data_IF_499234670332
#
_entry.id   IF_499234670332
#
_cell.length_a   1.000
_cell.length_b   1.000
_cell.length_c   1.000
_cell.angle_alpha   90.00
_cell.angle_beta   90.00
_cell.angle_gamma   90.00
#
_symmetry.space_group_name_H-M   'P 1'
#
loop_
_entity.id
_entity.type
_entity.pdbx_description
1 polymer ?
#
# COMPACT_ATOMS: atom_id res chain seq x y z
N UNK A 1 -24.71 -8.90 33.22
CA UNK A 1 -25.13 -9.55 32.20
C UNK A 1 -25.72 -8.29 31.04
N UNK A 2 -24.73 -7.64 29.98
CA UNK A 2 -25.75 -6.51 29.19
C UNK A 2 -25.95 -7.33 27.89
N UNK A 3 -27.69 -7.71 27.62
CA UNK A 3 -27.98 -7.92 26.09
C UNK A 3 -28.24 -7.70 24.91
N UNK A 4 -27.06 -7.75 24.31
CA UNK A 4 -26.80 -7.38 23.42
C UNK A 4 -27.29 -7.53 22.43
N UNK A 5 -28.86 -6.50 22.03
CA UNK A 5 -30.02 -6.80 20.92
C UNK A 5 -29.44 -7.57 20.02
N UNK A 6 -28.79 -8.14 19.24
CA UNK A 6 -28.77 -8.50 17.69
C UNK A 6 -30.25 -8.48 17.18
N UNK A 7 -29.99 -7.42 15.63
CA UNK A 7 -30.95 -7.40 14.95
C UNK A 7 -30.64 -9.08 14.24
N UNK A 8 -31.57 -9.37 13.96
CA UNK A 8 -31.64 -11.00 13.01
C UNK A 8 -32.78 -10.71 11.70
N UNK A 9 -32.07 -9.19 11.20
CA UNK A 9 -32.89 -9.46 9.84
C UNK A 9 -31.85 -9.87 8.39
N UNK A 10 -32.68 -10.08 7.42
CA UNK A 10 -32.15 -10.76 6.35
C UNK A 10 -31.59 -9.96 5.78
N UNK A 11 -30.23 -9.36 4.83
CA UNK A 11 -29.73 -8.21 3.93
C UNK A 11 -31.19 -7.40 3.29
N UNK A 12 -31.60 -8.88 2.42
CA UNK A 12 -32.90 -8.62 1.61
C UNK A 12 -34.15 -7.64 2.04
N UNK A 13 -34.29 -7.86 3.36
CA UNK A 13 -34.99 -7.25 3.84
C UNK A 13 -34.79 -5.64 4.55
N UNK A 14 -33.73 -5.39 4.80
CA UNK A 14 -32.90 -4.30 4.69
C UNK A 14 -32.32 -3.69 3.48
N UNK A 15 -31.77 -4.32 2.72
CA UNK A 15 -32.33 -3.30 1.22
C UNK A 15 -33.40 -3.16 0.63
N UNK A 16 -34.01 -3.57 0.82
CA UNK A 16 -35.36 -3.67 0.19
C UNK A 16 -36.50 -2.34 1.01
N UNK A 17 -36.30 -2.54 2.11
CA UNK A 17 -36.15 -1.14 3.02
C UNK A 17 -36.08 -0.28 3.15
N UNK A 18 -34.41 0.27 2.58
CA UNK A 18 -33.80 1.23 2.13
C UNK A 18 -34.36 1.50 0.46
N UNK A 19 -33.95 0.85 -0.27
CA UNK A 19 -34.16 1.04 -1.79
C UNK A 19 -35.81 1.91 -2.13
N UNK A 20 -36.97 1.13 -0.97
CA UNK A 20 -38.19 1.93 -0.64
C UNK A 20 -37.78 3.43 -0.52
N UNK A 21 -36.91 4.00 -0.23
CA UNK A 21 -37.11 5.26 1.28
C UNK A 21 -36.33 6.46 0.35
N UNK A 22 -35.61 6.25 -0.80
CA UNK A 22 -35.16 7.61 -1.50
C UNK A 22 -34.79 7.04 -2.82
N UNK A 23 -34.14 6.22 -3.05
CA UNK A 23 -32.61 6.05 -3.95
C UNK A 23 -33.16 5.98 -5.50
N UNK A 24 -33.14 6.96 -6.26
CA UNK A 24 -33.10 6.89 -7.57
C UNK A 24 -32.25 5.94 -8.62
N UNK A 25 -32.82 4.39 -8.88
CA UNK A 25 -31.48 4.02 -9.76
C UNK A 25 -30.79 4.63 -10.33
N UNK A 26 -29.38 4.62 -10.99
CA UNK A 26 -28.49 5.49 -11.81
C UNK A 26 -28.94 4.59 -12.93
N UNK A 27 -29.12 5.49 -14.03
CA UNK A 27 -29.04 5.30 -15.40
C UNK A 27 -28.27 3.76 -16.23
N UNK A 28 -26.52 4.02 -15.61
CA UNK A 28 -25.65 3.15 -15.91
C UNK A 28 -25.79 2.06 -15.05
N UNK A 29 -26.58 1.86 -13.62
CA UNK A 29 -27.08 0.68 -13.43
C UNK A 29 -28.37 0.06 -13.92
N UNK A 30 -29.33 0.53 -14.33
CA UNK A 30 -29.95 -0.09 -15.18
C UNK A 30 -29.82 -0.52 -16.38
N UNK A 31 -28.90 0.52 -17.12
CA UNK A 31 -28.48 -0.29 -18.43
C UNK A 31 -26.91 -1.30 -18.16
N UNK A 32 -26.13 -1.14 -17.14
CA UNK A 32 -25.39 -2.66 -17.19
C UNK A 32 -26.28 -3.76 -16.51
N UNK A 33 -27.52 -4.30 -16.03
CA UNK A 33 -28.13 -4.86 -15.73
C UNK A 33 -29.19 -5.18 -16.33
N UNK A 34 -29.49 -4.75 -17.27
CA UNK A 34 -30.74 -5.30 -18.51
C UNK A 34 -29.85 -6.21 -19.12
N UNK A 35 -30.96 -6.69 -18.84
CA UNK A 35 -30.86 -8.35 -19.97
C UNK A 35 -31.71 -8.41 -20.95
N UNK A 36 -31.18 -8.88 -22.11
CA UNK A 36 -31.86 -9.57 -23.46
C UNK A 36 -31.58 -10.80 -23.61
N UNK A 37 -30.97 -11.22 -22.82
CA UNK A 37 -30.55 -12.55 -22.75
C UNK A 37 -31.82 -13.48 -21.83
N UNK A 38 -32.43 -14.83 -22.89
CA UNK A 38 -32.68 -15.76 -22.07
C UNK A 38 -31.86 -16.44 -21.24
N UNK A 39 -31.91 -16.14 -20.12
CA UNK A 39 -31.62 -16.49 -18.42
C UNK A 39 -30.12 -17.49 -18.89
N UNK A 40 -29.41 -17.58 -19.88
CA UNK A 40 -28.89 -18.38 -20.05
C UNK A 40 -27.13 -18.00 -19.31
N UNK A 41 -26.83 -18.95 -17.78
CA UNK A 41 -25.40 -18.90 -17.45
C UNK A 41 -25.06 -20.05 -17.51
N UNK A 42 -23.70 -19.65 -18.25
CA UNK A 42 -22.58 -20.55 -18.85
C UNK A 42 -21.56 -21.26 -17.15
N UNK A 43 -21.70 -22.02 -16.91
CA UNK A 43 -20.58 -22.43 -15.93
C UNK A 43 -19.67 -23.24 -16.67
N UNK A 44 -18.69 -23.15 -15.99
CA UNK A 44 -17.21 -23.87 -16.62
C UNK A 44 -17.39 -26.01 -16.27
N UNK A 45 -18.38 -26.30 -16.46
CA UNK A 45 -18.94 -27.86 -16.39
C UNK A 45 -19.75 -27.87 -15.73
N UNK A 46 -20.98 -27.15 -15.38
CA UNK A 46 -22.03 -27.48 -14.93
C UNK A 46 -23.35 -27.35 -15.92
N UNK A 47 -24.36 -27.95 -15.92
CA UNK A 47 -25.48 -27.95 -16.29
C UNK A 47 -25.93 -26.70 -17.04
N UNK A 48 -26.35 -25.80 -17.98
CA UNK A 48 -27.01 -24.95 -18.45
C UNK A 48 -28.24 -24.44 -17.75
N UNK A 49 -28.40 -23.53 -16.92
CA UNK A 49 -29.60 -23.18 -15.56
C UNK A 49 -30.08 -21.60 -16.06
N UNK A 50 -31.58 -21.44 -16.62
CA UNK A 50 -31.99 -20.15 -16.61
C UNK A 50 -31.50 -19.53 -15.05
N UNK A 51 -30.97 -18.15 -15.42
CA UNK A 51 -30.44 -17.54 -14.08
C UNK A 51 -30.79 -15.98 -14.59
N UNK A 52 -31.78 -14.98 -14.03
CA UNK A 52 -32.02 -13.99 -14.41
C UNK A 52 -30.61 -12.69 -13.73
N UNK A 53 -30.67 -11.96 -14.22
CA UNK A 53 -29.39 -10.76 -13.69
C UNK A 53 -30.67 -10.14 -12.56
N UNK A 54 -29.43 -9.74 -11.45
CA UNK A 54 -29.93 -9.16 -10.33
C UNK A 54 -30.46 -7.95 -10.07
N UNK A 55 -31.30 -7.80 -9.15
CA UNK A 55 -31.87 -6.35 -9.61
C UNK A 55 -31.07 -5.00 -9.58
N UNK A 56 -31.51 -4.17 -10.23
CA UNK A 56 -30.05 -2.92 -10.42
C UNK A 56 -30.02 -2.48 -9.26
N UNK A 57 -31.55 -1.62 -8.67
CA UNK A 57 -31.17 -0.93 -7.53
C UNK A 57 -30.70 -1.50 -6.28
N UNK A 58 -30.86 -3.29 -5.58
CA UNK A 58 -30.60 -3.02 -5.53
C UNK A 58 -29.21 -3.58 -4.81
N UNK A 59 -28.61 -4.11 -6.33
CA UNK A 59 -27.47 -4.15 -6.36
C UNK A 59 -26.45 -2.59 -5.63
N UNK A 60 -27.18 -1.58 -6.47
CA UNK A 60 -26.52 -0.03 -6.45
C UNK A 60 -26.59 0.03 -4.98
N UNK A 61 -27.26 -0.23 -3.80
CA UNK A 61 -27.87 -0.13 -2.36
C UNK A 61 -26.85 -1.36 -1.95
N UNK A 62 -26.70 -2.18 -2.44
CA UNK A 62 -25.71 -2.98 -2.03
C UNK A 62 -24.13 -3.17 -1.73
N UNK A 63 -24.11 -2.13 -2.94
CA UNK A 63 -22.27 -1.70 -3.04
C UNK A 63 -22.27 -1.01 -2.00
N UNK A 64 -23.66 0.49 -1.95
CA UNK A 64 -23.25 2.06 -1.77
C UNK A 64 -22.79 1.17 0.11
N UNK A 65 -23.88 0.98 0.80
CA UNK A 65 -23.94 -0.28 1.85
C UNK A 65 -22.44 -0.83 2.30
N UNK A 66 -22.58 -1.61 1.68
CA UNK A 66 -21.23 -2.17 1.64
C UNK A 66 -19.30 -1.47 2.73
N UNK A 67 -19.86 -0.17 1.13
CA UNK A 67 -18.49 0.76 1.40
C UNK A 67 -18.62 1.50 2.17
N UNK A 68 -20.36 2.15 2.64
CA UNK A 68 -20.75 3.52 3.36
C UNK A 68 -20.63 3.01 5.11
N UNK A 69 -21.07 1.66 5.58
CA UNK A 69 -21.02 0.92 6.71
C UNK A 69 -19.92 1.52 7.16
N UNK A 70 -19.05 0.58 6.59
CA UNK A 70 -17.57 0.38 7.21
C UNK A 70 -16.99 1.75 7.61
N UNK A 71 -16.96 2.98 6.84
CA UNK A 71 -16.83 4.25 6.62
C UNK A 71 -17.42 4.28 8.65
N UNK A 72 -19.08 4.40 8.41
CA UNK A 72 -19.77 4.65 9.39
C UNK A 72 -19.27 4.18 10.80
N UNK A 73 -18.88 3.07 10.76
CA UNK A 73 -18.68 2.18 12.11
C UNK A 73 -16.89 2.73 12.49
N UNK A 74 -16.51 2.83 11.62
CA UNK A 74 -14.94 2.97 11.93
C UNK A 74 -14.61 4.82 12.47
N UNK A 75 -15.67 5.70 11.81
CA UNK A 75 -15.66 7.05 12.06
C UNK A 75 -15.41 7.39 13.43
N UNK A 76 -14.42 8.15 13.96
CA UNK A 76 -14.37 9.13 15.40
C UNK A 76 -13.91 7.91 16.47
N UNK A 77 -13.41 6.86 15.85
CA UNK A 77 -12.65 5.50 16.37
C UNK A 77 -11.39 5.69 16.26
N UNK A 78 -10.65 5.28 16.99
CA UNK A 78 -9.68 5.07 17.05
C UNK A 78 -8.42 4.12 15.63
N UNK A 79 -9.87 3.47 14.98
CA UNK A 79 -9.41 2.57 13.89
C UNK A 79 -9.66 3.36 12.41
N UNK A 80 -10.19 4.59 12.62
CA UNK A 80 -10.57 5.30 11.40
C UNK A 80 -9.64 5.59 10.57
N UNK A 81 -8.81 5.59 10.86
CA UNK A 81 -7.18 5.92 9.65
C UNK A 81 -6.77 4.02 9.38
N UNK A 82 -7.85 3.29 9.52
CA UNK A 82 -7.80 1.75 8.78
C UNK A 82 -8.65 1.51 7.85
N UNK A 83 -9.91 2.98 8.21
CA UNK A 83 -11.11 2.89 7.38
C UNK A 83 -10.42 2.80 5.49
N UNK A 84 -10.05 3.37 4.77
CA UNK A 84 -9.52 4.07 3.68
C UNK A 84 -9.01 2.66 3.27
N UNK A 85 -7.66 1.95 4.10
CA UNK A 85 -7.06 0.89 3.50
C UNK A 85 -8.14 -0.24 2.76
N UNK A 86 -8.30 -0.47 4.31
CA UNK A 86 -9.83 -1.60 3.90
C UNK A 86 -10.91 -1.15 2.74
N UNK A 87 -11.73 -0.22 2.56
CA UNK A 87 -12.31 0.43 1.70
C UNK A 87 -11.87 0.16 0.19
N UNK A 88 -10.52 0.87 0.10
CA UNK A 88 -9.95 0.69 -1.07
C UNK A 88 -9.68 -0.81 -1.30
N UNK A 89 -9.57 -2.03 -0.66
CA UNK A 89 -9.29 -3.20 -1.23
C UNK A 89 -10.75 -3.98 -0.86
N UNK A 90 -12.02 -3.57 -0.74
CA UNK A 90 -13.48 -3.88 -1.21
C UNK A 90 -13.59 -3.42 -2.36
N UNK A 91 -13.23 -1.95 -3.21
CA UNK A 91 -13.27 -1.78 -4.47
C UNK A 91 -12.10 -2.25 -5.44
N UNK A 92 -10.96 -2.65 -5.03
CA UNK A 92 -10.30 -3.71 -5.52
C UNK A 92 -10.44 -4.70 -5.97
N UNK A 93 -11.75 -5.48 -4.80
CA UNK A 93 -12.28 -7.23 -5.17
C UNK A 93 -12.97 -6.83 -6.15
N UNK A 94 -13.93 -6.05 -6.29
CA UNK A 94 -14.49 -5.46 -7.12
C UNK A 94 -13.82 -5.79 -9.09
N UNK A 95 -13.16 -4.62 -9.01
CA UNK A 95 -12.25 -4.26 -9.94
C UNK A 95 -11.75 -5.93 -10.48
N UNK A 96 -11.17 -6.38 -9.33
CA UNK A 96 -10.56 -7.96 -10.01
C UNK A 96 -11.62 -8.83 -10.67
N UNK A 97 -12.52 -9.17 -9.76
CA UNK A 97 -13.82 -9.74 -10.03
C UNK A 97 -14.14 -9.29 -12.20
N UNK A 98 -14.25 -7.77 -12.19
CA UNK A 98 -14.17 -7.03 -13.13
C UNK A 98 -13.10 -7.45 -14.22
N UNK A 99 -11.81 -7.38 -14.09
CA UNK A 99 -11.25 -8.19 -15.07
C UNK A 99 -10.94 -9.24 -15.33
N UNK A 100 -11.31 -10.26 -14.41
CA UNK A 100 -10.95 -11.55 -14.60
C UNK A 100 -12.67 -12.27 -15.93
N UNK A 101 -13.76 -11.33 -15.59
CA UNK A 101 -15.00 -11.38 -16.45
C UNK A 101 -14.27 -10.93 -18.20
N UNK A 102 -13.95 -9.71 -18.01
CA UNK A 102 -13.32 -9.08 -19.22
C UNK A 102 -12.10 -9.94 -19.88
N UNK A 103 -11.48 -10.70 -18.95
CA UNK A 103 -10.64 -11.29 -19.70
C UNK A 103 -10.92 -12.56 -20.39
N UNK A 104 -12.32 -13.39 -19.69
CA UNK A 104 -12.68 -14.12 -20.11
C UNK A 104 -13.72 -13.78 -21.54
N UNK A 105 -14.24 -13.03 -21.75
CA UNK A 105 -14.81 -12.36 -23.01
C UNK A 105 -13.71 -12.34 -23.73
N UNK A 106 -12.44 -11.13 -23.33
CA UNK A 106 -11.49 -11.38 -24.46
C UNK A 106 -10.69 -12.91 -25.50
N UNK A 107 -10.71 -14.11 -24.31
CA UNK A 107 -10.84 -15.06 -24.58
C UNK A 107 -11.59 -15.52 -25.46
N UNK A 108 -13.18 -15.16 -25.67
CA UNK A 108 -14.20 -16.37 -26.00
C UNK A 108 -14.55 -15.30 -27.35
N UNK A 109 -13.95 -14.12 -27.71
CA UNK A 109 -14.26 -13.34 -28.62
C UNK A 109 -12.70 -13.56 -29.32
N UNK A 110 -11.41 -14.00 -29.09
CA UNK A 110 -10.89 -14.56 -29.92
C UNK A 110 -11.15 -15.80 -30.47
N UNK A 111 -11.56 -16.73 -29.55
CA UNK A 111 -11.62 -18.90 -30.26
C UNK A 111 -13.03 -17.78 -31.04
N UNK A 112 -14.11 -17.09 -30.96
CA UNK A 112 -14.93 -17.06 -32.05
C UNK A 112 -14.68 -16.28 -33.66
N UNK A 113 -13.13 -15.46 -33.30
CA UNK A 113 -12.89 -15.00 -34.41
C UNK A 113 -12.03 -16.07 -35.13
N UNK A 114 -11.32 -17.41 -34.37
CA UNK A 114 -11.10 -18.61 -34.58
C UNK A 114 -11.54 -18.95 -35.26
N UNK A 115 -13.09 -19.53 -35.02
CA UNK A 115 -14.28 -20.73 -35.48
C UNK A 115 -14.70 -19.96 -36.79
N UNK A 116 -14.38 -18.50 -36.89
CA UNK A 116 -15.11 -17.89 -37.93
C UNK A 116 -14.31 -17.71 -39.17
N UNK A 117 -13.14 -17.95 -38.70
CA UNK A 117 -12.02 -18.24 -39.91
C UNK A 117 -11.66 -19.56 -40.54
N UNK A 118 -12.19 -20.40 -39.52
CA UNK A 118 -12.37 -22.18 -39.89
C UNK A 118 -13.41 -22.27 -40.68
N UNK A 119 -14.66 -21.61 -40.97
CA UNK A 119 -15.52 -21.87 -41.31
C UNK A 119 -15.83 -23.26 -42.11
N UNK A 120 -16.26 -24.28 -41.85
CA UNK A 120 -16.06 -25.24 -43.27
C UNK A 120 -17.64 -25.10 -43.96
N UNK A 121 -18.62 -25.16 -43.04
CA UNK A 121 -20.44 -25.53 -43.30
C UNK A 121 -21.09 -26.33 -42.56
N UNK A 122 -20.07 -27.09 -42.25
CA UNK A 122 -20.73 -27.46 -41.31
C UNK A 122 -21.97 -27.54 -40.16
N UNK A 123 -23.20 -28.68 -40.23
CA UNK A 123 -24.02 -28.23 -38.91
C UNK A 123 -23.13 -28.17 -37.82
N UNK A 124 -22.41 -28.99 -37.27
CA UNK A 124 -21.55 -29.06 -36.47
C UNK A 124 -20.52 -27.74 -35.90
N UNK A 125 -20.07 -27.29 -36.93
CA UNK A 125 -19.50 -25.86 -36.64
C UNK A 125 -20.58 -25.29 -36.64
N UNK A 126 -21.27 -24.94 -36.99
CA UNK A 126 -22.34 -24.00 -36.78
C UNK A 126 -22.95 -23.76 -35.29
N UNK A 127 -23.19 -25.52 -34.67
CA UNK A 127 -23.96 -25.12 -33.71
C UNK A 127 -22.78 -24.72 -32.34
N UNK A 128 -20.98 -25.04 -32.87
CA UNK A 128 -19.97 -24.46 -31.90
C UNK A 128 -20.08 -23.12 -32.33
N UNK A 129 -20.15 -22.76 -33.30
CA UNK A 129 -20.00 -20.81 -33.30
C UNK A 129 -21.42 -20.39 -32.57
N UNK A 130 -22.67 -20.73 -32.72
CA UNK A 130 -23.44 -20.34 -32.02
C UNK A 130 -23.67 -20.55 -30.27
N UNK A 131 -22.69 -21.86 -29.87
CA UNK A 131 -22.28 -21.45 -28.23
C UNK A 131 -21.27 -20.53 -28.03
N UNK A 132 -20.25 -20.78 -28.75
CA UNK A 132 -19.63 -19.63 -28.47
C UNK A 132 -19.91 -17.81 -28.41
N UNK A 133 -21.25 -17.38 -29.17
CA UNK A 133 -21.73 -16.68 -29.27
C UNK A 133 -22.38 -16.43 -28.02
N UNK A 134 -23.58 -17.12 -27.80
CA UNK A 134 -23.88 -17.01 -26.41
C UNK A 134 -23.57 -17.17 -25.27
N UNK A 135 -22.02 -17.82 -25.23
CA UNK A 135 -20.95 -17.44 -24.46
C UNK A 135 -20.32 -15.96 -24.10
N UNK A 136 -20.12 -16.14 -25.61
CA UNK A 136 -19.56 -14.31 -25.57
C UNK A 136 -20.47 -13.38 -25.15
N UNK A 137 -22.26 -13.10 -25.44
CA UNK A 137 -22.92 -12.08 -25.24
C UNK A 137 -23.26 -12.23 -23.65
N UNK A 138 -23.34 -13.49 -22.39
CA UNK A 138 -23.13 -13.67 -21.43
C UNK A 138 -21.92 -12.85 -20.36
N UNK A 139 -20.83 -13.33 -21.18
CA UNK A 139 -19.23 -12.99 -20.52
C UNK A 139 -19.33 -11.42 -20.80
N UNK A 140 -19.78 -10.70 -21.90
CA UNK A 140 -19.58 -9.48 -22.02
C UNK A 140 -21.13 -8.38 -21.17
N UNK A 141 -22.46 -9.53 -21.20
CA UNK A 141 -23.28 -8.48 -19.79
C UNK A 141 -22.67 -8.36 -18.36
N UNK A 142 -22.29 -9.64 -18.12
CA UNK A 142 -21.46 -10.04 -16.48
C UNK A 142 -20.52 -9.10 -16.41
N UNK A 143 -19.48 -8.59 -17.86
CA UNK A 143 -18.23 -7.95 -17.97
C UNK A 143 -18.81 -6.07 -17.20
N UNK A 144 -19.78 -6.31 -18.11
CA UNK A 144 -20.07 -5.00 -18.15
C UNK A 144 -20.68 -4.59 -16.42
N UNK A 145 -21.19 -5.22 -15.86
CA UNK A 145 -22.29 -5.22 -14.83
C UNK A 145 -21.10 -5.28 -13.78
N UNK A 146 -20.29 -6.11 -14.13
CA UNK A 146 -19.22 -5.89 -12.73
C UNK A 146 -18.29 -4.67 -13.05
N UNK A 147 -18.42 -4.14 -13.84
CA UNK A 147 -17.15 -2.71 -14.34
C UNK A 147 -18.38 -1.53 -13.62
N UNK A 148 -19.55 -1.88 -14.11
CA UNK A 148 -20.53 -0.78 -13.21
C UNK A 148 -20.26 -1.12 -11.75
N UNK A 149 -20.56 -1.93 -11.40
CA UNK A 149 -20.30 -2.19 -9.44
C UNK A 149 -19.14 -1.60 -9.28
N UNK A 150 -17.93 -1.82 -10.30
CA UNK A 150 -16.48 -1.19 -9.46
C UNK A 150 -16.25 -0.15 -9.57
N UNK A 151 -16.87 0.61 -10.28
CA UNK A 151 -16.88 2.28 -10.95
C UNK A 151 -17.83 3.02 -9.58
N UNK A 152 -19.42 2.61 -9.17
CA UNK A 152 -19.92 2.70 -8.21
C UNK A 152 -19.14 2.91 -6.87
N UNK A 153 -18.65 2.16 -7.03
CA UNK A 153 -17.48 1.42 -5.26
C UNK A 153 -16.93 2.20 -5.31
N UNK A 154 -15.90 2.62 -6.42
CA UNK A 154 -14.95 3.67 -6.37
C UNK A 154 -15.28 5.24 -6.19
N UNK A 155 -16.76 5.63 -6.85
CA UNK A 155 -17.27 7.23 -6.34
C UNK A 155 -17.47 6.86 -4.85
N UNK A 156 -18.03 5.75 -5.01
CA UNK A 156 -18.30 6.53 -2.64
C UNK A 156 -16.99 6.41 -2.36
N UNK A 157 -16.34 5.50 -2.27
CA UNK A 157 -14.59 5.43 -2.24
C UNK A 157 -13.85 7.23 -2.44
N UNK A 158 -14.17 7.59 -3.55
CA UNK A 158 -13.97 9.02 -3.64
C UNK A 158 -14.29 10.10 -2.74
N UNK A 159 -15.90 9.85 -2.85
CA UNK A 159 -17.18 10.90 -1.89
C UNK A 159 -16.26 10.46 -0.38
N UNK A 160 -15.96 9.69 0.30
CA UNK A 160 -16.20 8.86 1.64
C UNK A 160 -13.97 9.88 1.69
N UNK A 161 -13.19 9.28 1.27
CA UNK A 161 -12.03 9.68 1.60
C UNK A 161 -11.60 11.11 0.60
N UNK A 162 -12.05 11.59 -0.35
CA UNK A 162 -11.55 12.90 -0.99
C UNK A 162 -10.91 12.55 -1.97
N UNK A 163 -10.24 11.17 -2.31
CA UNK A 163 -9.11 10.98 -3.29
C UNK A 163 -9.85 9.77 -3.96
N UNK A 164 -9.22 10.20 -5.22
CA UNK A 164 -9.68 8.96 -6.67
C UNK A 164 -9.48 7.81 -6.30
N UNK A 165 -10.26 6.70 -6.64
CA UNK A 165 -9.65 5.06 -6.61
C UNK A 165 -8.45 4.87 -7.50
N UNK A 166 -7.37 4.13 -7.41
CA UNK A 166 -6.47 3.76 -8.69
C UNK A 166 -6.39 2.47 -8.22
N UNK A 167 -6.46 1.73 -9.40
CA UNK A 167 -5.78 0.47 -9.24
C UNK A 167 -4.36 0.18 -9.47
N UNK A 168 -3.88 -0.54 -8.46
CA UNK A 168 -2.08 -0.85 -8.47
C UNK A 168 -1.62 -1.74 -9.85
N UNK A 169 -0.53 -0.31 -10.38
CA UNK A 169 0.14 -0.84 -11.44
C UNK A 169 0.51 -2.02 -11.43
N UNK A 170 -0.10 -2.50 -13.11
CA UNK A 170 0.35 -4.06 -13.16
C UNK A 170 1.97 -4.23 -13.42
N UNK A 171 2.70 -4.40 -12.40
CA UNK A 171 3.77 -4.61 -12.59
C UNK A 171 4.20 -5.41 -11.53
N UNK A 172 4.24 -7.17 -11.93
CA UNK A 172 5.28 -7.98 -11.58
C UNK A 172 3.91 -9.14 -10.61
N UNK A 173 3.46 -9.84 -11.78
CA UNK A 173 2.60 -11.04 -11.23
C UNK A 173 3.66 -12.23 -11.35
N UNK A 174 3.00 -12.66 -9.93
CA UNK A 174 3.76 -14.58 -9.86
C UNK A 174 2.74 -14.74 -8.45
N UNK A 175 2.60 -15.52 -9.08
CA UNK A 175 1.42 -16.83 -9.02
C UNK A 175 0.97 -17.18 -7.69
N UNK A 176 1.60 -16.64 -6.34
CA UNK A 176 1.09 -16.68 -5.47
C UNK A 176 0.63 -16.18 -3.96
N UNK A 177 0.03 -14.68 -4.81
CA UNK A 177 -0.54 -13.64 -3.45
C UNK A 177 -1.98 -13.45 -4.45
N UNK A 178 -3.23 -13.43 -3.33
CA UNK A 178 -4.45 -13.26 -3.31
C UNK A 178 -4.81 -12.39 -2.49
N UNK A 179 -4.60 -13.03 -1.22
CA UNK A 179 -5.12 -12.03 0.07
C UNK A 179 -4.05 -11.32 0.73
N UNK A 180 -3.04 -11.08 0.78
CA UNK A 180 -1.79 -10.42 1.58
C UNK A 180 -1.21 -8.82 0.83
N UNK A 181 -2.47 -8.89 -0.50
CA UNK A 181 -1.62 -7.47 -1.70
C UNK A 181 -2.41 -6.63 -1.04
N UNK A 182 -3.34 -6.36 -0.72
CA UNK A 182 -3.85 -4.76 -0.54
C UNK A 182 -3.22 -4.56 0.99
N UNK A 183 -3.12 -5.23 2.31
CA UNK A 183 -2.55 -4.64 3.22
C UNK A 183 -0.86 -4.76 3.34
N UNK A 184 -0.73 -5.57 2.02
CA UNK A 184 0.91 -5.64 1.61
C UNK A 184 1.53 -4.12 0.82
N UNK A 185 0.33 -3.50 -0.17
CA UNK A 185 1.09 -2.62 -0.74
C UNK A 185 1.03 -1.25 0.04
N UNK A 186 0.06 -0.96 0.68
CA UNK A 186 0.55 -0.05 1.89
C UNK A 186 1.16 -0.16 2.54
N UNK A 187 1.70 -1.73 3.45
CA UNK A 187 2.70 -1.99 4.41
C UNK A 187 3.89 -1.64 3.41
N UNK A 188 4.14 -1.81 2.67
CA UNK A 188 5.34 -2.37 1.57
C UNK A 188 5.45 -1.25 0.95
N UNK A 189 4.39 -0.11 0.63
CA UNK A 189 4.35 1.15 0.43
C UNK A 189 4.70 2.14 1.25
N UNK A 190 4.33 2.05 2.70
CA UNK A 190 4.74 2.62 3.62
C UNK A 190 6.26 1.96 4.18
N UNK A 191 6.43 0.74 3.76
CA UNK A 191 7.63 0.00 3.95
C UNK A 191 8.88 0.21 3.21
N UNK A 192 8.38 0.77 2.11
CA UNK A 192 9.17 1.55 0.98
C UNK A 192 9.42 3.04 0.87
N UNK A 193 8.35 3.71 1.41
CA UNK A 193 8.37 5.09 1.31
C UNK A 193 9.34 5.36 3.00
N UNK A 194 9.45 4.17 3.49
CA UNK A 194 10.19 3.89 4.88
C UNK A 194 11.40 3.55 4.44
N UNK A 195 11.86 2.96 3.12
CA UNK A 195 12.93 2.10 2.96
C UNK A 195 13.47 3.31 1.68
N UNK A 196 12.74 4.16 1.34
CA UNK A 196 13.19 4.84 0.13
C UNK A 196 13.54 6.25 1.15
N UNK A 197 12.45 6.50 1.93
CA UNK A 197 12.61 7.47 2.73
C UNK A 197 14.30 7.26 3.46
N UNK A 198 14.87 5.60 3.86
CA UNK A 198 15.96 5.38 4.58
C UNK A 198 16.89 5.51 3.67
N UNK A 199 16.62 5.72 2.08
CA UNK A 199 17.75 5.38 0.88
C UNK A 199 17.56 7.06 0.09
N UNK A 200 16.78 7.69 0.13
CA UNK A 200 16.61 9.13 -0.62
C UNK A 200 15.55 9.91 0.41
N UNK A 201 16.48 10.17 1.85
CA UNK A 201 15.32 10.97 2.28
C UNK A 201 14.87 12.32 1.84
N UNK A 202 13.52 12.90 1.83
CA UNK A 202 13.05 13.83 1.56
C UNK A 202 14.07 15.63 1.99
N UNK A 203 14.99 15.36 2.54
CA UNK A 203 15.72 16.24 3.27
C UNK A 203 17.43 16.63 3.67
N UNK A 204 17.81 17.14 4.11
CA UNK A 204 18.92 17.23 4.25
C UNK A 204 19.94 16.55 5.11
N UNK A 205 20.63 14.97 4.67
CA UNK A 205 21.21 14.17 5.62
C UNK A 205 22.05 14.74 6.56
N UNK A 206 21.92 14.62 8.01
CA UNK A 206 22.84 14.59 9.33
C UNK A 206 23.02 13.41 9.77
N UNK A 207 24.09 13.24 9.12
CA UNK A 207 25.27 11.74 10.20
C UNK A 207 25.22 11.95 11.57
N UNK A 208 24.97 10.76 11.95
CA UNK A 208 25.21 10.66 14.04
C UNK A 208 25.69 9.03 14.38
N UNK A 209 26.85 9.21 15.18
CA UNK A 209 27.43 7.65 15.49
C UNK A 209 27.60 8.37 16.73
N UNK A 210 27.35 7.42 17.83
CA UNK A 210 28.40 7.57 19.43
C UNK A 210 28.51 6.20 19.76
N UNK A 211 29.49 6.35 20.58
CA UNK A 211 29.94 4.99 21.65
C UNK A 211 29.17 4.59 22.45
N UNK A 212 29.10 3.62 22.96
CA UNK A 212 28.02 2.75 24.16
C UNK A 212 28.17 3.39 25.54
N UNK A 213 28.94 4.02 25.44
CA UNK A 213 29.40 4.51 27.13
C UNK A 213 28.90 5.94 27.35
N UNK A 214 28.27 6.27 25.94
CA UNK A 214 27.94 8.14 26.50
C UNK A 214 25.94 7.54 27.05
N UNK A 215 26.31 8.62 28.51
CA UNK A 215 25.06 8.54 29.40
C UNK A 215 24.74 9.81 29.27
N UNK A 216 25.73 10.95 29.03
CA UNK A 216 25.22 12.55 29.36
C UNK A 216 24.41 12.70 27.74
N UNK A 217 23.11 13.42 27.91
CA UNK A 217 22.48 13.61 26.42
C UNK A 217 22.31 14.99 26.08
N UNK A 218 23.25 15.55 26.89
CA UNK A 218 23.10 17.42 27.14
C UNK A 218 23.76 17.89 25.89
N UNK A 219 24.98 17.06 25.68
CA UNK A 219 25.97 17.83 24.65
C UNK A 219 25.78 17.37 23.29
N UNK A 220 24.95 15.83 23.20
CA UNK A 220 24.37 15.30 21.97
C UNK A 220 22.96 16.03 21.85
N UNK A 221 22.08 16.40 22.28
CA UNK A 221 20.72 17.19 22.08
C UNK A 221 21.18 18.98 21.79
N UNK A 222 22.10 19.44 22.80
CA UNK A 222 22.50 20.47 22.10
C UNK A 222 23.52 20.85 20.56
N UNK A 223 23.82 20.06 19.82
CA UNK A 223 24.63 19.78 19.07
C UNK A 223 23.81 19.84 18.01
N UNK A 224 23.19 18.80 18.09
CA UNK A 224 21.31 18.22 17.02
C UNK A 224 20.18 19.21 16.70
N UNK A 225 20.04 19.82 18.27
CA UNK A 225 19.05 21.20 18.38
C UNK A 225 19.80 22.54 17.55
N UNK A 226 21.35 22.86 17.15
CA UNK A 226 22.06 23.59 16.68
C UNK A 226 21.26 23.39 15.32
N UNK A 227 21.92 22.38 14.67
CA UNK A 227 21.79 21.90 13.44
C UNK A 227 20.53 21.83 12.83
N UNK A 228 19.26 21.35 13.52
CA UNK A 228 18.16 21.42 12.99
C UNK A 228 17.41 23.12 13.17
N UNK A 229 18.31 23.72 13.91
CA UNK A 229 17.17 25.48 14.21
C UNK A 229 18.03 26.07 12.46
N UNK A 230 19.06 25.43 11.88
CA UNK A 230 19.82 25.69 11.08
C UNK A 230 18.74 24.79 9.67
N UNK A 231 18.77 23.75 9.99
CA UNK A 231 17.80 22.90 8.56
C UNK A 231 16.50 21.94 9.28
N UNK A 232 15.77 22.82 9.12
CA UNK A 232 14.56 22.70 10.34
C UNK A 232 13.99 21.00 9.44
N UNK A 233 14.40 21.06 8.40
CA UNK A 233 13.80 19.58 7.52
C UNK A 233 14.34 18.68 7.50
N UNK A 234 15.98 18.68 8.41
CA UNK A 234 16.58 17.50 8.51
C UNK A 234 16.32 16.23 8.61
N UNK A 235 17.35 15.04 8.10
CA UNK A 235 16.71 13.74 8.43
C UNK A 235 18.10 12.95 8.78
N UNK A 236 17.80 12.51 10.49
CA UNK A 236 18.70 12.03 10.82
C UNK A 236 18.87 11.03 10.58
N UNK A 237 20.54 10.45 10.23
CA UNK A 237 21.10 9.05 9.85
C UNK A 237 22.15 8.68 11.14
N UNK A 238 21.31 7.67 11.94
CA UNK A 238 22.35 7.37 13.12
C UNK A 238 23.02 5.42 12.15
N UNK A 239 23.79 5.12 13.31
CA UNK A 239 24.08 3.45 12.88
C UNK A 239 23.79 2.23 13.14
N UNK A 240 22.52 2.80 14.08
CA UNK A 240 21.82 1.97 14.73
C UNK A 240 22.03 1.29 15.80
N UNK A 241 23.03 1.80 16.84
CA UNK A 241 23.14 1.26 17.81
C UNK A 241 22.14 1.32 19.15
N UNK A 242 22.19 0.30 19.90
CA UNK A 242 20.83 -0.06 20.54
C UNK A 242 20.86 0.54 21.35
N UNK A 243 22.72 1.52 22.55
CA UNK A 243 22.62 2.00 23.41
C UNK A 243 23.97 2.96 23.16
N UNK A 244 23.81 3.72 24.22
CA UNK A 244 24.68 4.99 24.62
C UNK A 244 24.27 6.23 23.38
N UNK A 245 24.95 7.02 22.37
CA UNK A 245 24.99 7.86 21.90
C UNK A 245 24.16 7.82 20.64
N UNK A 246 23.40 6.71 19.91
CA UNK A 246 22.57 6.43 18.91
C UNK A 246 21.58 6.74 19.75
N UNK A 247 21.22 6.18 20.31
CA UNK A 247 20.01 5.88 21.21
C UNK A 247 19.72 7.22 21.90
N UNK A 248 20.34 7.86 22.50
CA UNK A 248 20.40 9.24 22.82
C UNK A 248 19.66 10.14 21.58
N UNK A 249 20.49 10.00 20.73
CA UNK A 249 20.09 10.92 19.31
C UNK A 249 18.92 10.47 18.62
N UNK A 250 18.34 9.55 18.98
CA UNK A 250 17.72 8.52 18.74
C UNK A 250 16.18 9.01 19.23
N UNK A 251 16.59 9.37 20.66
CA UNK A 251 15.48 9.92 21.67
C UNK A 251 15.56 11.57 21.49
N UNK A 252 16.18 12.23 20.91
CA UNK A 252 16.07 13.35 20.64
C UNK A 252 15.58 13.89 19.52
N UNK A 253 15.09 13.26 18.35
CA UNK A 253 14.62 12.94 17.23
C UNK A 253 13.15 12.38 17.32
N UNK A 254 13.37 11.11 18.24
CA UNK A 254 11.61 11.32 18.82
C UNK A 254 10.95 12.34 19.33
N UNK A 255 11.79 13.00 20.42
CA UNK A 255 11.06 14.42 21.26
C UNK A 255 10.82 15.52 20.15
N UNK A 256 11.55 15.69 19.17
CA UNK A 256 11.55 17.00 18.03
C UNK A 256 10.57 16.91 16.56
N UNK A 257 10.20 15.04 16.83
CA UNK A 257 9.45 14.72 15.61
C UNK A 257 10.77 14.83 14.18
N UNK A 258 11.77 14.56 14.43
CA UNK A 258 13.12 14.85 13.55
C UNK A 258 13.23 13.12 12.78
N UNK A 259 12.73 13.07 11.25
CA UNK A 259 12.57 11.97 10.83
C UNK A 259 14.10 11.16 10.35
N UNK A 260 14.28 9.88 11.11
CA UNK A 260 15.64 8.86 11.42
C UNK A 260 15.74 8.26 10.47
N UNK A 261 16.96 7.64 9.66
CA UNK A 261 17.35 6.75 8.85
C UNK A 261 18.36 5.84 10.23
N UNK A 262 18.46 4.49 10.17
CA UNK A 262 18.73 3.62 10.69
C UNK A 262 19.72 2.80 9.94
N UNK A 263 21.36 2.99 9.98
CA UNK A 263 21.81 2.06 9.24
C UNK A 263 22.74 1.12 10.01
N UNK A 264 22.39 0.02 10.18
CA UNK A 264 22.85 -0.77 10.68
C UNK A 264 23.89 -1.82 10.33
N UNK A 265 24.29 -2.91 10.75
CA UNK A 265 25.61 -3.50 10.44
C UNK A 265 24.86 -5.00 10.27
N UNK A 266 25.93 -5.34 8.52
CA UNK A 266 25.37 -6.97 8.18
C UNK A 266 26.68 -7.52 8.38
N UNK A 267 26.61 -7.82 9.79
CA UNK A 267 27.69 -8.41 10.24
C UNK A 267 27.44 -10.37 9.22
N UNK A 268 26.65 -11.02 8.80
CA UNK A 268 26.32 -12.17 7.71
C UNK A 268 26.74 -12.15 7.02
N UNK A 269 27.10 -10.84 6.13
CA UNK A 269 27.97 -10.78 4.92
C UNK A 269 29.31 -9.96 5.77
N UNK A 270 29.86 -8.93 6.07
CA UNK A 270 31.04 -8.59 6.23
C UNK A 270 31.56 -8.85 7.66
N UNK A 271 31.42 -9.66 8.36
CA UNK A 271 32.04 -10.08 9.39
C UNK A 271 32.24 -9.01 10.85
N UNK A 272 33.37 -9.10 11.18
CA UNK A 272 34.22 -7.69 11.51
C UNK A 272 34.38 -6.37 10.93
N UNK A 273 34.52 -6.73 9.63
CA UNK A 273 34.61 -5.42 9.38
C UNK A 273 33.04 -4.72 8.99
N UNK A 274 32.24 -5.41 9.41
CA UNK A 274 30.29 -4.27 9.09
C UNK A 274 30.84 -3.09 9.36
N UNK A 275 30.98 -2.92 10.42
CA UNK A 275 31.19 -1.52 11.32
C UNK A 275 31.63 -0.31 10.20
N UNK A 276 32.84 -0.57 9.78
CA UNK A 276 33.29 0.39 8.49
C UNK A 276 33.04 0.10 7.35
N UNK A 277 32.54 -0.83 6.86
CA UNK A 277 31.65 -0.96 5.82
C UNK A 277 30.64 -0.30 5.72
N UNK A 278 29.86 -0.08 6.74
CA UNK A 278 28.77 0.72 7.23
C UNK A 278 29.06 2.17 6.73
N UNK A 279 29.75 2.67 7.32
CA UNK A 279 30.80 3.72 7.33
C UNK A 279 31.08 4.75 6.18
N UNK A 280 31.64 3.52 5.00
CA UNK A 280 31.47 3.64 3.76
C UNK A 280 30.07 3.84 3.22
N UNK A 281 29.35 3.10 3.73
CA UNK A 281 28.16 3.35 3.02
C UNK A 281 27.10 4.35 3.55
N UNK A 282 27.26 4.94 4.82
CA UNK A 282 27.13 6.25 5.13
C UNK A 282 27.70 7.38 4.51
N UNK A 283 28.76 7.35 3.75
CA UNK A 283 29.68 9.25 2.94
C UNK A 283 28.61 8.36 1.43
N UNK A 284 28.14 7.72 0.72
CA UNK A 284 27.59 7.28 -0.14
C UNK A 284 26.13 7.69 -0.04
N UNK A 285 25.59 8.17 0.68
CA UNK A 285 24.50 8.77 0.99
C UNK A 285 24.04 10.32 1.02
N UNK A 286 25.92 10.73 0.66
CA UNK A 286 26.07 12.22 0.89
C UNK A 286 25.54 13.04 1.93
N UNK A 287 25.89 13.08 3.13
CA UNK A 287 25.43 13.36 4.34
C UNK A 287 25.82 15.09 4.29
N UNK A 288 24.90 16.17 4.79
CA UNK A 288 25.56 17.36 4.47
C UNK A 288 26.14 17.98 5.59
N UNK A 289 25.86 17.50 6.96
CA UNK A 289 26.53 17.65 8.38
C UNK A 289 26.87 16.40 9.09
N UNK A 290 27.98 16.22 9.88
CA UNK A 290 27.44 14.95 10.62
C UNK A 290 28.13 15.15 12.21
N UNK A 291 27.74 14.62 13.35
CA UNK A 291 28.03 14.62 14.66
C UNK A 291 28.71 13.71 15.31
N UNK A 292 29.78 13.56 15.29
CA UNK A 292 30.10 11.87 15.98
C UNK A 292 30.58 12.52 16.98
N UNK A 293 30.07 11.54 17.95
CA UNK A 293 30.27 11.44 19.41
C UNK A 293 31.52 10.02 19.92
N UNK A 294 32.41 10.91 20.48
CA UNK A 294 33.21 10.18 21.07
C UNK A 294 32.97 8.49 21.57
N UNK A 295 34.26 7.68 20.76
CA UNK A 295 33.06 5.74 20.96
C UNK A 295 34.65 5.39 20.41
N UNK A 296 34.54 3.81 19.42
CA UNK A 296 35.38 2.67 19.18
C UNK A 296 36.28 3.61 18.08
N UNK A 297 37.38 2.76 17.67
CA UNK A 297 37.77 2.84 16.10
C UNK A 297 36.56 3.25 15.15
N UNK A 298 36.07 2.22 15.31
CA UNK A 298 34.70 2.87 14.30
C UNK A 298 33.72 4.08 14.51
N UNK A 299 33.82 4.83 15.41
CA UNK A 299 33.51 6.01 15.18
C UNK A 299 35.10 6.99 14.88
N UNK A 300 36.09 6.53 14.90
CA UNK A 300 37.06 6.93 14.71
C UNK A 300 37.44 6.97 13.21
N UNK A 301 36.65 6.28 12.59
CA UNK A 301 36.88 5.86 11.06
C UNK A 301 36.02 6.37 10.34
N UNK A 302 35.06 6.96 10.88
CA UNK A 302 33.51 7.49 10.60
C UNK A 302 34.40 9.06 10.35
N UNK A 303 34.91 9.61 11.31
CA UNK A 303 35.04 10.72 11.53
C UNK A 303 36.02 10.95 9.39
N UNK A 304 37.16 9.87 9.68
CA UNK A 304 37.95 10.35 8.25
C UNK A 304 36.94 9.79 7.45
N UNK A 305 35.97 9.66 7.02
CA UNK A 305 35.38 9.38 6.13
C UNK A 305 34.35 10.48 5.61
N UNK A 306 34.08 10.68 6.64
CA UNK A 306 33.22 12.16 6.42
C UNK A 306 34.09 13.60 6.03
N UNK A 307 35.42 13.42 6.52
CA UNK A 307 36.44 14.63 6.11
C UNK A 307 36.74 14.36 4.37
N UNK A 308 37.01 12.80 4.48
CA UNK A 308 36.76 12.40 2.71
C UNK A 308 35.87 12.51 1.75
N UNK A 309 34.70 12.86 2.01
CA UNK A 309 33.44 13.74 1.03
C UNK A 309 33.62 15.02 1.37
N UNK A 310 34.64 15.77 2.17
CA UNK A 310 34.21 17.17 2.57
C UNK A 310 33.57 17.50 3.39
N UNK A 311 33.00 17.00 4.54
CA UNK A 311 31.80 17.14 5.26
C UNK A 311 32.67 17.31 6.58
N UNK A 312 32.96 18.08 7.28
CA UNK A 312 33.74 18.18 8.69
C UNK A 312 32.85 18.19 9.75
N UNK A 313 32.69 17.19 10.51
CA UNK A 313 32.22 16.51 11.51
C UNK A 313 32.04 17.22 12.69
N UNK A 314 30.87 17.82 13.87
CA UNK A 314 30.83 18.39 14.82
C UNK A 314 31.60 16.92 15.85
N UNK A 315 32.77 17.09 16.64
CA UNK A 315 32.94 16.35 17.58
C UNK A 315 32.32 16.78 19.06
N UNK A 316 32.15 15.21 19.62
CA UNK A 316 31.50 15.50 20.77
C UNK A 316 32.39 14.45 21.78
N UNK A 317 33.24 14.98 23.04
CA UNK A 317 34.16 14.42 23.67
C UNK A 317 33.22 13.69 25.06
N UNK A 318 33.60 12.91 25.67
CA UNK A 318 32.95 12.55 27.25
C UNK A 318 32.70 13.21 28.23
N UNK A 319 33.87 13.75 28.44
CA UNK A 319 34.26 14.82 29.52
C UNK A 319 34.67 16.20 28.81
N UNK A 320 34.79 16.93 28.16
CA UNK A 320 34.39 17.98 26.95
C UNK A 320 36.04 18.66 27.05
N UNK A 321 37.12 17.44 26.56
CA UNK A 321 38.59 17.81 26.48
C UNK A 321 38.42 17.64 24.79
N UNK A 322 39.82 17.94 24.04
CA UNK A 322 40.06 18.10 23.10
C UNK A 322 40.02 16.60 22.29
N UNK A 323 39.60 16.49 21.10
CA UNK A 323 38.84 14.91 20.52
C UNK A 323 40.50 14.29 19.48
N UNK A 324 41.25 14.27 20.74
CA UNK A 324 42.51 13.09 20.42
C UNK A 324 41.73 11.17 19.87
N UNK A 325 40.66 11.39 20.68
CA UNK A 325 40.20 10.06 19.99
C UNK A 325 40.05 10.09 18.28
N UNK A 326 40.19 11.10 17.02
CA UNK A 326 40.18 11.19 16.38
C UNK A 326 40.88 10.30 14.95
N UNK A 327 42.85 10.57 15.60
CA UNK A 327 43.70 10.55 15.37
C UNK A 327 43.78 8.87 14.77
#
# INVERSE_FOLDING_TARGET
MTKTNRSIRSFSEIVAHIAADDNSTSESFLAAFASDLDGVRIGKGEDEMPCEMPDPAQVQLAIELIVTTLFDVLRDSRLQSAAGTIAWGMVYSFHRAADQWAAQADKATRDMQDLLRRADGSEIHSVELERVHELLAFLDEASDAMACMRDHAADIFHNETGKPWSAPKATLISSKRTASVINGTDYLAARRQRRIGQHHPDGPLVAFSGGSQWSDYTPIWKALDRIKAVRPTMVLLTTAQKCGGDAIAEAWAARTGTPVVRLGIDKGRWGNRAGFVRNDQIARLRPVEAVIAEGSGVQAQLVRVMRSIGVDPILLTLYGGPAHWVD
#
